data_IF_972227788498
#
_entry.id   IF_972227788498
#
_cell.length_a   1.000
_cell.length_b   1.000
_cell.length_c   1.000
_cell.angle_alpha   90.00
_cell.angle_beta   90.00
_cell.angle_gamma   90.00
#
_symmetry.space_group_name_H-M   'P 1'
#
loop_
_entity.id
_entity.type
_entity.pdbx_description
1 polymer ?
#
# COMPACT_ATOMS: atom_id res chain seq x y z
N UNK A 1 24.27 9.00 -7.24
CA UNK A 1 23.75 9.59 -5.99
C UNK A 1 22.79 8.64 -5.49
N UNK A 2 22.95 8.72 -3.69
CA UNK A 2 21.66 7.92 -3.67
C UNK A 2 20.37 8.74 -3.36
N UNK A 3 19.16 8.79 -3.48
CA UNK A 3 18.00 9.17 -4.03
C UNK A 3 17.15 9.37 -2.43
N UNK A 4 16.79 10.82 -2.37
CA UNK A 4 16.76 11.09 -1.28
C UNK A 4 15.09 11.68 -1.16
N UNK A 5 14.39 12.44 -0.24
CA UNK A 5 13.15 13.05 -0.04
C UNK A 5 13.47 14.38 -1.16
N UNK A 6 14.20 15.11 -1.13
CA UNK A 6 14.32 16.09 -2.32
C UNK A 6 14.38 15.85 -3.53
N UNK A 7 14.73 14.28 -3.95
CA UNK A 7 15.17 14.54 -4.87
C UNK A 7 13.61 13.98 -5.55
N UNK A 8 12.57 14.11 -4.94
CA UNK A 8 10.92 14.01 -5.00
C UNK A 8 10.88 14.94 -6.39
N UNK A 9 9.96 14.55 -7.58
CA UNK A 9 10.08 15.47 -8.16
C UNK A 9 8.56 16.90 -7.81
N UNK A 10 8.32 17.93 -8.35
CA UNK A 10 7.48 18.47 -8.26
C UNK A 10 5.66 17.60 -8.36
N UNK A 11 5.25 17.90 -7.65
CA UNK A 11 3.97 17.14 -7.38
C UNK A 11 2.62 17.84 -7.67
N UNK A 12 2.43 19.58 -7.87
CA UNK A 12 1.71 20.33 -7.98
C UNK A 12 0.84 19.68 -9.49
N UNK A 13 -0.47 20.19 -8.82
CA UNK A 13 -1.59 19.54 -9.47
C UNK A 13 -1.39 17.89 -9.93
N UNK A 14 -1.25 17.07 -9.12
CA UNK A 14 -1.45 16.14 -8.51
C UNK A 14 -2.00 15.76 -7.23
N UNK A 15 -2.80 14.52 -7.07
CA UNK A 15 -4.34 14.11 -6.37
C UNK A 15 -3.55 12.87 -5.90
N UNK A 16 -3.21 13.12 -4.85
CA UNK A 16 -2.96 11.48 -3.96
C UNK A 16 -3.67 10.81 -3.17
N UNK A 17 -4.06 9.73 -2.87
CA UNK A 17 -4.61 9.02 -2.00
C UNK A 17 -3.49 7.97 -1.19
N UNK A 18 -3.23 8.18 0.28
CA UNK A 18 -2.58 7.00 1.35
C UNK A 18 -3.59 6.95 2.14
N UNK A 19 -3.37 5.21 2.26
CA UNK A 19 -3.91 4.41 3.11
C UNK A 19 -2.73 4.57 4.35
N UNK A 20 -3.98 4.47 5.60
CA UNK A 20 -2.98 4.43 6.45
C UNK A 20 -2.18 5.73 7.15
N UNK A 21 -2.28 6.94 6.17
CA UNK A 21 -1.81 8.01 6.67
C UNK A 21 -1.74 8.60 7.70
N UNK A 22 -2.08 8.09 9.19
CA UNK A 22 -2.26 9.19 10.04
C UNK A 22 -0.77 8.59 11.27
N UNK A 23 -0.09 7.22 10.78
CA UNK A 23 1.04 7.35 11.52
C UNK A 23 2.64 6.29 10.72
N UNK A 24 3.20 6.56 11.36
CA UNK A 24 4.37 5.97 10.75
C UNK A 24 4.81 6.27 9.12
N UNK A 25 4.81 4.91 8.16
CA UNK A 25 4.94 4.95 6.82
C UNK A 25 4.02 6.04 6.01
N UNK A 26 2.80 5.90 6.28
CA UNK A 26 1.92 6.47 5.31
C UNK A 26 1.85 8.17 5.83
N UNK A 27 1.56 7.94 6.87
CA UNK A 27 1.99 9.83 7.70
C UNK A 27 3.38 10.65 6.54
N UNK A 28 4.58 9.97 7.08
CA UNK A 28 6.38 10.44 6.11
C UNK A 28 5.99 10.65 4.89
N UNK A 29 5.05 8.97 4.03
CA UNK A 29 4.76 8.96 2.53
C UNK A 29 3.66 10.45 2.33
N UNK A 30 2.64 10.70 2.92
CA UNK A 30 1.58 11.75 2.92
C UNK A 30 2.40 13.26 2.47
N UNK A 31 2.97 12.87 4.31
CA UNK A 31 3.67 14.45 4.32
C UNK A 31 4.91 14.75 3.36
N UNK A 32 5.45 14.15 2.97
CA UNK A 32 6.48 14.14 1.74
C UNK A 32 6.00 14.22 0.67
N UNK A 33 4.92 14.07 -0.18
CA UNK A 33 4.24 14.39 -1.38
C UNK A 33 3.46 15.81 -1.28
N UNK A 34 2.29 15.90 -0.23
CA UNK A 34 2.31 17.00 0.29
C UNK A 34 3.15 18.37 0.41
N UNK A 35 4.31 18.80 0.82
CA UNK A 35 5.46 19.29 0.84
C UNK A 35 6.55 19.40 -0.54
N UNK A 36 5.52 18.45 -1.32
CA UNK A 36 5.94 18.96 -3.09
C UNK A 36 4.91 19.18 -3.78
N UNK A 37 4.07 19.93 -2.73
CA UNK A 37 2.74 20.16 -3.57
C UNK A 37 1.57 19.28 -4.04
N UNK A 38 1.40 18.11 -3.73
CA UNK A 38 0.36 17.15 -4.33
C UNK A 38 -0.79 17.54 -3.75
N UNK A 39 -1.97 17.26 -4.03
CA UNK A 39 -3.14 17.53 -2.92
C UNK A 39 -3.33 16.08 -2.35
N UNK A 40 -3.25 15.77 -0.69
CA UNK A 40 -2.85 14.90 -0.46
C UNK A 40 -4.13 13.98 0.29
N UNK A 41 -5.17 12.82 0.32
CA UNK A 41 -6.08 12.45 1.15
C UNK A 41 -5.08 11.55 2.11
N UNK A 42 -5.45 11.81 3.62
CA UNK A 42 -5.14 11.06 4.94
C UNK A 42 -6.16 10.08 4.71
N UNK A 43 -6.46 8.86 3.80
CA UNK A 43 -7.36 7.71 4.13
C UNK A 43 -6.66 6.58 5.56
N UNK A 44 -7.52 6.84 6.28
CA UNK A 44 -7.49 5.97 7.78
C UNK A 44 -8.74 5.97 8.47
N UNK A 45 -8.60 5.14 9.41
CA UNK A 45 -9.61 4.35 9.95
C UNK A 45 -10.58 5.06 11.39
N UNK A 46 -9.14 5.81 12.02
CA UNK A 46 -9.32 6.35 13.33
C UNK A 46 -9.57 8.29 13.13
N UNK A 47 -10.00 8.45 12.97
CA UNK A 47 -10.43 9.76 12.95
C UNK A 47 -9.82 10.89 13.61
N UNK A 48 -9.96 11.12 15.45
CA UNK A 48 -8.37 11.48 15.72
C UNK A 48 -7.58 11.89 15.80
N UNK A 49 -6.66 10.61 15.14
CA UNK A 49 -5.60 10.59 14.46
C UNK A 49 -5.32 10.80 13.16
N UNK A 50 -6.39 10.75 12.49
CA UNK A 50 -6.50 11.34 11.21
C UNK A 50 -6.36 12.82 11.06
N UNK A 51 -7.23 13.61 11.75
CA UNK A 51 -7.16 15.09 11.94
C UNK A 51 -5.86 15.39 12.39
N UNK A 52 -5.36 15.14 13.83
CA UNK A 52 -4.07 15.14 14.12
C UNK A 52 -3.10 15.47 12.98
N UNK A 53 -2.94 14.19 12.71
CA UNK A 53 -1.89 13.70 11.02
C UNK A 53 -2.07 15.18 10.08
N UNK A 54 -3.07 15.67 9.90
CA UNK A 54 -3.79 16.41 8.90
C UNK A 54 -3.27 17.76 9.58
N UNK A 55 -3.38 18.18 10.76
CA UNK A 55 -3.01 19.40 11.70
C UNK A 55 -1.36 19.32 11.62
N UNK A 56 -0.42 17.85 11.54
CA UNK A 56 0.55 17.99 11.89
C UNK A 56 0.88 18.44 10.53
N UNK A 57 0.84 18.00 9.54
CA UNK A 57 1.31 18.15 8.08
C UNK A 57 1.47 19.69 7.77
N UNK A 58 0.10 20.54 7.73
CA UNK A 58 -0.07 21.96 7.91
C UNK A 58 0.72 22.61 8.76
N UNK A 59 0.97 22.00 9.65
CA UNK A 59 1.71 23.24 10.83
C UNK A 59 3.35 23.13 9.74
N UNK A 60 3.63 21.97 9.16
CA UNK A 60 5.44 21.81 9.01
C UNK A 60 5.21 22.61 7.70
N UNK A 61 4.28 22.84 6.60
CA UNK A 61 3.90 23.26 5.40
C UNK A 61 2.54 23.73 5.41
N UNK A 62 2.40 25.31 5.51
CA UNK A 62 1.32 26.09 5.45
C UNK A 62 0.31 26.04 4.52
N UNK A 63 1.67 25.48 2.88
CA UNK A 63 0.80 25.73 1.53
C UNK A 63 -0.06 24.41 1.47
N UNK A 64 0.25 23.14 2.09
CA UNK A 64 -0.17 21.92 2.21
C UNK A 64 -1.54 21.42 1.72
N UNK A 65 -2.12 20.86 0.97
CA UNK A 65 -3.49 20.43 0.19
C UNK A 65 -3.25 19.29 0.87
N UNK A 66 -4.00 19.37 2.08
CA UNK A 66 -4.27 17.95 2.70
C UNK A 66 -5.40 17.63 3.51
N UNK A 67 -6.04 16.89 3.44
CA UNK A 67 -7.28 16.31 3.83
C UNK A 67 -7.16 15.07 4.52
N UNK A 68 -7.96 14.59 5.74
CA UNK A 68 -8.38 13.64 6.35
C UNK A 68 -9.59 13.07 5.48
N UNK A 69 -10.02 12.10 5.26
CA UNK A 69 -11.08 11.18 4.98
C UNK A 69 -11.33 10.07 5.66
N UNK A 70 -12.40 9.47 6.20
CA UNK A 70 -12.15 8.34 7.02
C UNK A 70 -12.24 6.91 6.03
N UNK A 71 -11.61 5.95 6.01
CA UNK A 71 -11.60 4.99 5.52
C UNK A 71 -11.38 3.89 6.29
N UNK A 72 -12.43 2.84 6.72
CA UNK A 72 -11.85 1.32 7.52
C UNK A 72 -11.94 0.12 6.22
N UNK A 73 -10.34 -0.33 6.06
CA UNK A 73 -10.29 -1.55 4.84
C UNK A 73 -10.61 -2.81 5.87
N UNK A 74 -11.18 -2.60 7.10
CA UNK A 74 -11.38 -3.81 7.80
C UNK A 74 -13.25 -4.20 7.33
N UNK A 75 -13.62 -3.19 6.63
CA UNK A 75 -15.27 -3.04 5.98
C UNK A 75 -15.65 -2.77 4.53
N UNK A 76 -15.59 -4.00 3.66
CA UNK A 76 -15.76 -3.43 2.38
C UNK A 76 -17.13 -2.27 2.04
N UNK A 77 -18.02 -2.28 3.14
CA UNK A 77 -18.92 -1.27 2.87
C UNK A 77 -18.56 0.12 3.31
N UNK A 78 -17.07 0.48 3.83
CA UNK A 78 -16.46 1.37 4.40
C UNK A 78 -15.71 2.02 2.65
N UNK A 79 -14.87 1.27 2.28
CA UNK A 79 -14.14 0.97 1.25
C UNK A 79 -15.08 1.80 0.18
N UNK A 80 -16.38 0.98 -0.50
CA UNK A 80 -17.27 1.51 -1.21
C UNK A 80 -18.01 3.20 -1.25
N UNK A 81 -18.53 3.19 0.11
CA UNK A 81 -18.56 4.98 0.58
C UNK A 81 -17.25 6.07 0.05
N UNK A 82 -16.09 5.55 1.01
CA UNK A 82 -15.01 6.00 0.07
C UNK A 82 -15.08 6.09 -1.19
N UNK A 83 -14.59 5.30 -1.58
CA UNK A 83 -14.66 5.41 -3.66
C UNK A 83 -15.61 6.49 -3.91
N UNK A 84 -16.95 5.87 -3.45
CA UNK A 84 -18.50 6.91 -4.06
C UNK A 84 -17.73 8.17 -3.88
N UNK A 85 -17.65 8.39 -2.83
CA UNK A 85 -17.36 9.52 -2.28
C UNK A 85 -16.04 10.67 -3.41
N UNK A 86 -15.29 9.60 -2.85
CA UNK A 86 -14.13 10.52 -3.86
C UNK A 86 -14.19 10.57 -5.64
N UNK A 87 -14.60 9.73 -5.80
CA UNK A 87 -15.12 9.85 -7.65
C UNK A 87 -16.18 11.40 -7.92
N UNK A 88 -17.19 11.34 -6.74
CA UNK A 88 -18.05 12.27 -7.16
C UNK A 88 -17.22 13.78 -6.61
N UNK A 89 -16.42 13.20 -5.79
CA UNK A 89 -15.60 15.37 -5.45
C UNK A 89 -14.12 15.22 -6.13
N UNK A 90 -13.88 14.24 -6.46
CA UNK A 90 -12.34 14.62 -7.46
C UNK A 90 -11.70 13.59 -8.41
N UNK A 91 -12.50 13.27 -9.44
CA UNK A 91 -12.46 12.54 -10.16
C UNK A 91 -10.88 12.04 -10.78
N UNK A 92 -9.94 13.12 -10.62
CA UNK A 92 -8.54 12.71 -10.58
C UNK A 92 -8.01 11.92 -9.79
N UNK A 93 -7.43 11.20 -10.12
CA UNK A 93 -6.55 10.45 -9.19
C UNK A 93 -4.92 10.14 -9.88
N UNK A 94 -3.77 10.57 -9.46
CA UNK A 94 -2.23 10.86 -9.90
C UNK A 94 -1.51 9.40 -9.28
N UNK A 95 -1.77 9.37 -7.84
CA UNK A 95 -1.36 8.33 -7.14
C UNK A 95 -2.09 7.84 -6.07
N UNK A 96 -2.60 6.44 -6.27
CA UNK A 96 -2.98 5.50 -4.62
C UNK A 96 -2.26 4.35 -4.23
N UNK A 97 -1.38 5.09 -2.92
CA UNK A 97 -0.35 4.44 -2.17
C UNK A 97 -1.51 3.84 -1.18
N UNK A 98 -1.85 1.94 -1.35
CA UNK A 98 -2.19 0.93 -0.89
C UNK A 98 -1.34 0.40 0.53
N UNK A 99 -0.85 1.35 1.13
CA UNK A 99 -0.17 1.86 2.42
C UNK A 99 -0.21 1.01 3.67
N UNK A 100 -1.88 0.97 3.81
CA UNK A 100 -2.22 0.45 5.08
C UNK A 100 -2.14 -1.26 5.33
N UNK A 101 -1.89 -1.71 6.69
CA UNK A 101 -1.67 -3.04 7.16
C UNK A 101 -2.42 -3.19 8.33
N UNK A 102 -2.16 -4.70 8.56
CA UNK A 102 -2.14 -5.10 9.91
C UNK A 102 -1.03 -6.44 10.09
N UNK A 103 -0.38 -6.51 11.09
CA UNK A 103 0.68 -7.58 11.38
C UNK A 103 0.51 -8.40 12.18
N UNK A 104 0.64 -9.40 11.88
CA UNK A 104 0.05 -10.29 13.31
C UNK A 104 -0.25 -10.22 14.45
N UNK A 105 -1.55 -9.83 14.54
CA UNK A 105 -2.90 -9.59 15.27
C UNK A 105 -3.15 -11.01 15.87
N UNK A 106 -4.00 -11.14 16.39
CA UNK A 106 -3.94 -12.50 17.34
C UNK A 106 -5.06 -12.74 15.81
N UNK A 107 -5.67 -13.96 15.77
CA UNK A 107 -7.02 -14.24 15.29
C UNK A 107 -8.01 -13.57 15.36
N UNK A 108 -8.46 -13.44 14.02
CA UNK A 108 -9.46 -12.28 14.09
C UNK A 108 -10.51 -12.27 12.76
N UNK A 109 -11.27 -11.39 12.25
CA UNK A 109 -12.17 -11.43 10.65
C UNK A 109 -12.48 -10.14 10.47
N UNK A 110 -12.43 -9.61 9.43
CA UNK A 110 -12.95 -8.09 9.25
C UNK A 110 -14.65 -8.03 9.26
N UNK A 111 -15.38 -6.89 8.81
CA UNK A 111 -16.88 -7.31 8.81
C UNK A 111 -17.15 -8.00 7.69
N UNK A 112 -16.38 -8.58 6.71
CA UNK A 112 -17.06 -9.10 5.77
C UNK A 112 -16.56 -10.65 5.94
N UNK A 113 -15.80 -11.40 7.36
CA UNK A 113 -15.81 -12.16 7.38
C UNK A 113 -14.64 -12.45 6.87
N UNK A 114 -13.53 -11.74 6.32
CA UNK A 114 -11.97 -12.22 5.87
C UNK A 114 -11.38 -12.23 7.11
N UNK A 115 -10.17 -12.86 6.93
CA UNK A 115 -8.99 -12.95 7.80
C UNK A 115 -8.53 -11.63 7.99
N UNK A 116 -8.52 -11.18 8.94
CA UNK A 116 -7.69 -9.75 9.55
C UNK A 116 -7.04 -9.63 8.22
N UNK A 117 -5.74 -10.02 8.43
CA UNK A 117 -4.51 -9.73 7.08
C UNK A 117 -4.80 -9.90 6.08
N UNK A 118 -5.70 -10.59 5.77
CA UNK A 118 -5.90 -10.91 3.86
C UNK A 118 -6.69 -10.05 3.18
N UNK A 119 -7.89 -9.44 4.35
CA UNK A 119 -8.36 -9.08 4.33
C UNK A 119 -8.27 -7.74 4.40
N UNK A 120 -7.89 -7.07 5.30
CA UNK A 120 -7.23 -5.78 5.11
C UNK A 120 -6.20 -5.12 4.41
N UNK A 121 -5.07 -6.16 4.44
CA UNK A 121 -4.15 -5.63 3.51
C UNK A 121 -3.79 -6.13 1.92
N UNK A 122 -4.69 -6.65 1.82
CA UNK A 122 -5.18 -7.11 0.24
C UNK A 122 -6.53 -7.11 -0.52
N UNK A 123 -7.50 -7.65 0.10
CA UNK A 123 -8.58 -7.77 -0.92
C UNK A 123 -9.42 -6.24 -0.80
N UNK A 124 -9.42 -5.34 0.16
CA UNK A 124 -10.11 -4.19 1.03
C UNK A 124 -9.07 -2.63 -0.37
N UNK A 125 -7.85 -3.36 -0.18
CA UNK A 125 -6.95 -2.81 -1.31
C UNK A 125 -6.81 -2.78 -3.04
N UNK A 126 -7.33 -4.47 -3.00
CA UNK A 126 -8.20 -4.78 -4.36
C UNK A 126 -8.94 -3.93 -4.15
N UNK A 127 -10.21 -4.24 -3.57
CA UNK A 127 -11.30 -3.51 -3.81
C UNK A 127 -11.24 -2.22 -3.65
N UNK A 128 -10.96 -1.13 -2.93
CA UNK A 128 -10.71 0.23 -3.54
C UNK A 128 -9.45 0.73 -5.01
N UNK A 129 -8.89 -0.14 -5.23
CA UNK A 129 -8.23 -0.02 -6.63
C UNK A 129 -9.04 -0.23 -7.82
N UNK A 130 -9.83 -1.17 -7.89
CA UNK A 130 -11.13 -1.32 -8.56
C UNK A 130 -12.00 -0.55 -8.65
N UNK A 131 -12.75 -0.32 -7.36
CA UNK A 131 -13.68 1.00 -7.45
C UNK A 131 -13.46 2.26 -8.10
N UNK A 132 -11.92 2.40 -7.59
CA UNK A 132 -11.36 3.88 -7.95
C UNK A 132 -10.42 3.48 -9.90
N UNK A 133 -10.74 2.49 -10.72
CA UNK A 133 -10.06 2.24 -11.77
C UNK A 133 -10.18 2.97 -12.89
N UNK A 134 -11.72 3.77 -12.99
CA UNK A 134 -12.07 4.70 -13.60
C UNK A 134 -11.18 6.18 -13.40
N UNK A 135 -11.11 6.42 -12.14
CA UNK A 135 -9.92 7.81 -12.02
C UNK A 135 -8.58 7.52 -12.41
N UNK A 136 -7.95 6.46 -12.27
CA UNK A 136 -6.92 5.83 -12.29
C UNK A 136 -6.71 6.20 -13.70
N UNK A 137 -7.75 5.16 -15.55
CA UNK A 137 -7.83 4.98 -16.64
C UNK A 137 -7.84 6.65 -17.16
N UNK A 138 -8.59 7.51 -16.52
CA UNK A 138 -8.72 9.11 -16.99
C UNK A 138 -7.57 9.85 -16.76
N UNK A 139 -6.44 9.71 -16.14
CA UNK A 139 -5.46 10.05 -15.46
C UNK A 139 -4.00 9.58 -15.64
N UNK A 140 -3.57 10.80 -16.98
CA UNK A 140 -2.57 9.89 -17.49
C UNK A 140 -1.59 9.93 -16.46
N UNK A 141 -0.59 8.44 -16.79
CA UNK A 141 0.75 8.74 -16.21
C UNK A 141 0.07 8.03 -14.71
N UNK A 142 -0.45 7.84 -14.26
CA UNK A 142 -1.53 7.71 -12.60
C UNK A 142 -0.52 6.60 -11.86
N UNK A 143 -0.45 6.50 -10.92
CA UNK A 143 0.88 5.17 -10.26
C UNK A 143 -0.25 4.08 -9.26
N UNK A 144 -0.63 3.06 -9.09
CA UNK A 144 -0.77 2.61 -8.08
C UNK A 144 0.23 1.78 -7.20
N UNK A 145 1.02 2.10 -6.04
CA UNK A 145 2.05 1.72 -5.23
C UNK A 145 1.24 0.62 -4.15
N UNK A 146 1.56 -0.58 -4.19
CA UNK A 146 1.20 -1.56 -3.16
C UNK A 146 2.12 -2.12 -2.24
N UNK A 147 2.14 -1.88 -0.96
CA UNK A 147 3.02 -1.81 -0.06
C UNK A 147 3.10 -2.96 -0.14
N UNK A 148 4.27 -3.89 0.09
CA UNK A 148 4.00 -5.34 0.54
C UNK A 148 5.29 -5.65 1.83
N UNK A 149 6.32 -6.28 1.98
CA UNK A 149 6.89 -6.83 2.72
C UNK A 149 8.06 -7.92 2.69
N UNK A 150 9.27 -7.96 2.98
CA UNK A 150 10.57 -9.17 3.23
C UNK A 150 9.35 -10.41 3.75
N UNK A 151 8.32 -9.95 4.54
CA UNK A 151 7.88 -11.70 4.98
C UNK A 151 6.83 -12.36 3.59
N UNK A 152 6.82 -11.74 2.61
CA UNK A 152 6.67 -12.14 1.23
C UNK A 152 7.30 -13.63 0.85
N UNK A 153 8.32 -14.19 1.26
CA UNK A 153 9.21 -14.17 1.02
C UNK A 153 9.03 -15.92 1.80
N UNK A 154 8.22 -15.88 3.01
CA UNK A 154 7.76 -16.73 3.56
C UNK A 154 6.76 -17.21 2.94
N UNK A 155 5.77 -16.54 2.06
CA UNK A 155 4.51 -16.23 1.71
C UNK A 155 3.84 -17.37 1.08
N UNK A 156 2.34 -17.55 1.05
CA UNK A 156 1.90 -18.88 0.61
C UNK A 156 0.68 -18.84 0.72
N UNK A 157 -0.03 -18.82 -1.24
CA UNK A 157 -1.44 -18.07 -1.34
C UNK A 157 -2.19 -19.31 -0.65
N UNK A 158 -2.92 -19.53 0.63
CA UNK A 158 -3.24 -21.21 0.70
C UNK A 158 -4.50 -21.26 1.03
N UNK A 159 -5.48 -21.47 -0.98
CA UNK A 159 -6.63 -21.16 -1.29
C UNK A 159 -7.63 -21.80 -0.64
N UNK A 160 -7.59 -23.23 -0.47
CA UNK A 160 -8.37 -23.93 0.49
C UNK A 160 -8.68 -23.95 2.03
N UNK A 161 -7.37 -23.21 2.13
CA UNK A 161 -7.81 -22.16 3.67
C UNK A 161 -7.31 -20.51 3.66
N UNK A 162 -7.94 -19.82 2.41
CA UNK A 162 -7.44 -18.74 2.62
C UNK A 162 -7.87 -17.63 3.68
N UNK A 163 -8.61 -18.19 4.71
CA UNK A 163 -9.14 -17.24 5.69
C UNK A 163 -8.25 -17.76 6.89
N UNK A 164 -7.46 -18.95 7.12
CA UNK A 164 -7.25 -19.56 7.96
C UNK A 164 -7.75 -20.17 9.43
N UNK A 165 -9.18 -20.85 8.64
CA UNK A 165 -9.65 -21.10 9.45
C UNK A 165 -9.48 -22.67 10.16
N UNK A 166 -8.66 -23.26 9.61
CA UNK A 166 -8.06 -24.55 10.10
C UNK A 166 -6.72 -24.66 10.49
N UNK A 167 -5.71 -23.55 10.67
CA UNK A 167 -4.75 -23.18 11.41
C UNK A 167 -4.32 -22.26 11.03
N UNK A 168 -4.53 -20.84 12.05
CA UNK A 168 -3.85 -19.73 11.91
C UNK A 168 -2.45 -19.98 12.22
N UNK A 169 -2.03 -18.98 11.89
CA UNK A 169 -0.23 -18.47 12.11
C UNK A 169 0.21 -17.15 12.24
N UNK A 170 0.65 -16.14 12.94
CA UNK A 170 0.27 -15.10 12.47
C UNK A 170 1.18 -14.25 11.18
N UNK A 171 2.39 -14.74 11.27
CA UNK A 171 3.82 -14.54 10.42
C UNK A 171 2.84 -15.52 9.51
N UNK A 172 2.51 -16.47 9.16
CA UNK A 172 2.13 -16.78 7.74
C UNK A 172 0.90 -16.63 7.13
N UNK A 173 0.38 -15.96 7.82
CA UNK A 173 -1.12 -14.98 7.20
C UNK A 173 -0.39 -13.74 6.57
N UNK A 174 0.32 -13.04 7.44
CA UNK A 174 1.31 -11.99 7.07
C UNK A 174 2.06 -12.38 5.77
N UNK A 175 2.89 -13.01 5.88
CA UNK A 175 3.42 -13.63 4.90
C UNK A 175 2.85 -13.88 3.63
N UNK A 176 1.23 -14.72 3.48
CA UNK A 176 0.23 -15.00 2.68
C UNK A 176 -0.30 -13.11 2.59
N UNK A 177 -0.79 -12.08 3.27
CA UNK A 177 -0.97 -11.03 2.52
C UNK A 177 -0.10 -10.19 1.77
N UNK A 178 1.30 -10.09 2.40
CA UNK A 178 2.33 -9.53 1.31
C UNK A 178 2.82 -9.76 0.80
N UNK A 179 2.32 -11.62 -0.11
CA UNK A 179 2.78 -12.38 -1.45
C UNK A 179 1.24 -11.54 -1.97
N UNK A 180 0.00 -11.92 -1.62
CA UNK A 180 -1.08 -11.39 -2.24
C UNK A 180 -0.90 -9.71 -2.90
N UNK A 181 -0.11 -9.02 -2.45
CA UNK A 181 0.24 -7.49 -2.88
C UNK A 181 1.05 -7.74 -3.76
N UNK A 182 1.71 -8.28 -4.10
CA UNK A 182 3.17 -8.39 -5.10
C UNK A 182 2.09 -9.11 -6.39
N UNK A 183 1.93 -10.11 -6.32
CA UNK A 183 1.16 -10.50 -7.07
C UNK A 183 0.06 -9.85 -7.65
N UNK A 184 -1.12 -8.96 -7.04
CA UNK A 184 -2.00 -8.25 -7.41
C UNK A 184 -1.29 -7.24 -8.11
N UNK A 185 -0.29 -6.18 -7.65
CA UNK A 185 0.51 -5.46 -8.34
C UNK A 185 1.33 -5.99 -9.96
N UNK A 186 1.42 -6.98 -10.33
CA UNK A 186 2.08 -7.46 -11.37
C UNK A 186 0.49 -8.08 -11.77
N UNK A 187 -0.29 -8.66 -11.90
CA UNK A 187 -1.73 -8.85 -12.53
C UNK A 187 -2.22 -7.75 -13.24
N UNK A 188 -2.33 -6.47 -11.45
CA UNK A 188 -2.61 -5.31 -12.54
C UNK A 188 -1.98 -4.86 -13.05
N UNK A 189 -0.90 -4.74 -13.32
CA UNK A 189 0.18 -4.32 -14.33
C UNK A 189 0.04 -4.53 -16.08
N UNK A 190 -0.07 -6.03 -15.84
CA UNK A 190 -0.19 -6.87 -17.03
C UNK A 190 -1.61 -6.41 -17.49
N UNK A 191 -2.87 -6.50 -16.67
CA UNK A 191 -3.83 -5.66 -17.06
C UNK A 191 -4.11 -4.25 -17.80
N UNK A 192 -2.96 -3.19 -17.20
CA UNK A 192 -3.11 -1.77 -17.58
C UNK A 192 -2.51 -2.15 -18.61
N UNK A 193 -1.18 -2.77 -19.36
CA UNK A 193 -0.70 -3.11 -20.66
C UNK A 193 -1.83 -3.45 -21.94
N UNK A 194 -2.21 -4.91 -21.31
CA UNK A 194 -3.34 -5.41 -22.41
C UNK A 194 -4.13 -4.36 -22.57
N UNK A 195 -5.11 -3.42 -21.76
CA UNK A 195 -5.92 -2.49 -21.97
C UNK A 195 -5.49 -0.96 -22.36
N UNK A 196 -4.25 -0.88 -23.04
CA UNK A 196 -3.49 0.35 -22.93
C UNK A 196 -4.08 1.06 -22.12
N UNK A 197 -3.76 1.20 -21.14
CA UNK A 197 -4.46 2.10 -20.15
C UNK A 197 -2.69 2.93 -19.86
N UNK A 198 -2.73 4.29 -19.60
CA UNK A 198 -1.38 4.97 -19.08
C UNK A 198 -1.38 4.98 -17.39
N UNK A 199 -1.28 4.02 -17.05
CA UNK A 199 -1.04 3.78 -15.81
C UNK A 199 -0.27 2.61 -15.41
N UNK A 200 0.73 2.87 -14.33
CA UNK A 200 1.73 1.89 -13.84
C UNK A 200 0.69 1.42 -12.13
N UNK A 201 1.45 -0.17 -12.03
CA UNK A 201 1.30 -0.55 -11.25
C UNK A 201 2.16 -1.04 -10.45
N UNK A 202 3.04 -0.79 -9.23
CA UNK A 202 3.75 -1.17 -8.96
C UNK A 202 4.31 -1.42 -6.90
N UNK A 203 4.99 -2.17 -6.60
CA UNK A 203 5.40 -2.25 -5.36
C UNK A 203 6.81 -1.53 -4.25
N UNK A 204 6.55 -1.46 -3.15
CA UNK A 204 7.18 -1.25 -2.34
C UNK A 204 7.63 -2.01 -1.22
N UNK A 205 8.15 -1.77 -0.40
CA UNK A 205 8.61 -2.18 1.11
C UNK A 205 9.45 -1.56 1.48
N UNK A 206 9.41 -0.84 3.40
CA UNK A 206 9.99 0.09 3.76
C UNK A 206 11.21 -1.33 4.51
N UNK A 207 11.38 -1.91 4.26
CA UNK A 207 12.44 -2.67 4.93
C UNK A 207 12.02 -3.03 6.65
N UNK A 208 13.62 -2.94 7.47
CA UNK A 208 13.21 -2.68 8.70
C UNK A 208 12.59 -1.71 9.21
N UNK A 209 11.70 -0.77 9.21
CA UNK A 209 11.47 0.29 10.30
C UNK A 209 10.45 0.23 11.11
N UNK A 210 10.76 0.93 12.31
CA UNK A 210 10.15 1.56 13.53
C UNK A 210 8.76 1.89 12.96
N UNK A 211 7.89 1.39 13.52
CA UNK A 211 5.86 1.84 13.37
C UNK A 211 5.42 1.44 14.22
N UNK A 212 4.13 1.52 14.57
CA UNK A 212 2.98 1.42 15.35
C UNK A 212 2.77 -0.31 14.88
N UNK A 213 3.00 -0.49 13.98
CA UNK A 213 2.79 -2.08 13.57
C UNK A 213 3.02 -2.74 14.22
N UNK A 214 4.23 -2.67 15.06
CA UNK A 214 4.68 -3.80 15.87
C UNK A 214 4.72 -3.90 16.95
N UNK A 215 3.23 -3.35 18.00
CA UNK A 215 2.67 -3.13 18.66
C UNK A 215 2.67 -4.99 19.47
N UNK A 216 2.10 -5.86 18.97
CA UNK A 216 2.24 -7.17 18.82
C UNK A 216 3.27 -8.19 18.74
N UNK A 217 4.58 -7.84 18.98
CA UNK A 217 5.91 -8.52 18.44
C UNK A 217 6.54 -8.97 20.05
N UNK A 218 6.54 -8.26 21.08
CA UNK A 218 6.91 -8.19 22.80
C UNK A 218 8.57 -8.61 22.94
N UNK A 219 9.13 -9.76 22.61
CA UNK A 219 10.72 -10.53 22.45
C UNK A 219 11.11 -9.94 20.98
N UNK A 220 10.83 -9.80 20.73
CA UNK A 220 11.69 -9.46 18.83
C UNK A 220 12.51 -7.83 19.27
N UNK A 221 11.56 -6.89 19.43
CA UNK A 221 11.47 -5.58 19.73
C UNK A 221 12.75 -5.10 19.98
N UNK A 222 13.81 -5.77 21.27
CA UNK A 222 15.09 -4.83 21.35
C UNK A 222 16.03 -5.25 19.91
N UNK A 223 16.11 -6.70 19.43
CA UNK A 223 17.12 -6.70 18.13
C UNK A 223 16.37 -5.46 16.94
N UNK A 224 15.25 -5.94 16.87
CA UNK A 224 14.86 -4.48 15.82
C UNK A 224 14.93 -3.04 16.06
N UNK A 225 14.91 -2.50 16.68
CA UNK A 225 14.92 -1.38 17.85
C UNK A 225 16.11 -0.94 17.04
N UNK A 226 17.65 -2.16 17.18
CA UNK A 226 19.07 -1.53 17.09
C UNK A 226 19.23 -1.67 15.11
N UNK A 227 18.71 -2.44 14.69
CA UNK A 227 18.54 -2.24 13.16
C UNK A 227 17.42 -1.93 12.30
N UNK A 228 16.83 -1.16 12.56
CA UNK A 228 15.65 -0.44 12.18
C UNK A 228 15.45 0.50 11.61
N UNK A 229 15.09 1.24 10.23
CA UNK A 229 15.53 2.52 10.20
C UNK A 229 14.48 3.26 10.80
N UNK A 230 14.80 4.85 10.82
CA UNK A 230 13.26 5.75 11.28
C UNK A 230 12.40 5.56 9.92
N UNK A 231 10.75 6.15 10.43
CA UNK A 231 10.00 6.44 9.31
C UNK A 231 10.35 6.79 8.04
N UNK A 232 10.95 8.21 8.58
CA UNK A 232 11.31 8.97 7.00
C UNK A 232 11.69 8.31 5.77
N UNK A 233 13.13 7.37 6.66
CA UNK A 233 13.95 6.14 5.59
C UNK A 233 12.86 5.24 4.99
N UNK A 234 12.15 4.89 5.69
CA UNK A 234 11.07 4.08 5.97
C UNK A 234 10.30 4.19 4.34
N UNK A 235 9.76 5.51 4.19
CA UNK A 235 8.56 6.05 3.34
C UNK A 235 9.44 6.11 1.93
N UNK A 236 10.69 6.39 1.81
CA UNK A 236 11.34 6.22 1.01
C UNK A 236 11.54 5.62 -0.41
N UNK A 237 11.57 4.08 -0.30
CA UNK A 237 11.12 2.97 -1.30
C UNK A 237 9.54 3.05 -2.10
N UNK A 238 8.62 3.43 -1.29
CA UNK A 238 7.10 3.96 -1.74
C UNK A 238 7.39 5.70 -2.31
N UNK A 239 7.59 6.38 -2.11
CA UNK A 239 7.75 7.50 -2.39
C UNK A 239 8.87 7.64 -3.81
N UNK A 240 9.77 7.01 -3.65
CA UNK A 240 10.55 6.56 -5.24
C UNK A 240 9.79 5.60 -6.51
N UNK A 241 9.14 4.66 -5.84
CA UNK A 241 8.03 3.73 -6.62
C UNK A 241 6.81 4.79 -6.73
N UNK A 242 6.46 5.81 -6.46
CA UNK A 242 5.08 6.63 -6.60
C UNK A 242 5.74 8.13 -7.49
N UNK A 243 7.17 8.21 -7.59
CA UNK A 243 7.53 9.85 -8.07
C UNK A 243 8.74 9.41 -8.72
N UNK A 244 9.51 8.70 -9.07
CA UNK A 244 10.77 8.86 -9.81
C UNK A 244 10.51 8.51 -10.89
N UNK A 245 11.15 8.79 -12.12
CA UNK A 245 11.57 8.93 -13.58
C UNK A 245 11.33 7.75 -14.10
N UNK A 246 11.95 6.73 -13.34
CA UNK A 246 12.63 5.71 -14.05
C UNK A 246 11.84 4.46 -13.69
N UNK A 247 10.87 4.75 -13.18
CA UNK A 247 9.96 3.39 -12.41
C UNK A 247 9.58 2.38 -14.11
N UNK A 248 9.11 1.53 -13.82
CA UNK A 248 8.34 0.63 -15.00
C UNK A 248 7.36 -0.17 -14.21
N UNK A 249 6.35 -0.24 -14.68
CA UNK A 249 5.19 -1.11 -13.87
C UNK A 249 5.29 -2.78 -14.06
N UNK A 250 5.13 -2.98 -12.89
CA UNK A 250 5.43 -4.49 -12.15
C UNK A 250 6.79 -4.70 -11.52
N UNK A 251 7.48 -3.30 -11.32
CA UNK A 251 8.90 -3.50 -10.87
C UNK A 251 8.43 -3.18 -9.11
N UNK A 252 9.26 -3.53 -8.15
CA UNK A 252 9.29 -3.88 -6.87
C UNK A 252 10.71 -3.44 -5.79
N UNK A 253 10.57 -2.04 -5.23
CA UNK A 253 11.30 -1.06 -4.62
C UNK A 253 11.15 -1.39 -3.11
N UNK A 254 12.92 -1.58 -2.60
CA UNK A 254 13.01 -1.88 -1.12
C UNK A 254 14.34 -1.20 -1.41
N UNK A 255 14.66 -0.79 0.72
CA UNK A 255 16.10 -0.12 0.87
C UNK A 255 17.09 -1.39 0.12
N UNK A 256 18.13 -0.98 -0.68
CA UNK A 256 19.29 -1.00 -1.20
C UNK A 256 20.55 -2.05 -0.39
N UNK A 257 20.54 -1.30 0.67
CA UNK A 257 21.44 -1.90 1.41
C UNK A 257 21.62 -2.98 2.40
N UNK A 258 22.14 -3.30 3.18
CA UNK A 258 22.05 -4.81 4.08
C UNK A 258 20.97 -5.52 3.82
N UNK A 259 20.73 -6.65 3.61
CA UNK A 259 19.80 -7.67 2.97
C UNK A 259 18.23 -7.04 2.71
N UNK A 260 18.17 -5.84 2.15
CA UNK A 260 17.11 -5.01 1.96
C UNK A 260 16.65 -4.17 2.82
N UNK A 261 17.14 -4.48 4.47
CA UNK A 261 16.10 -3.78 5.51
C UNK A 261 16.97 -2.38 5.52
N UNK A 262 17.69 -1.81 4.68
CA UNK A 262 18.03 -0.36 5.23
C UNK A 262 18.97 0.27 3.83
N UNK A 263 18.74 1.37 4.04
CA UNK A 263 19.54 2.22 3.02
C UNK A 263 18.74 3.13 1.80
N UNK A 264 18.99 3.70 0.88
CA UNK A 264 18.44 4.21 0.14
C UNK A 264 17.74 3.24 -0.76
N UNK A 265 16.59 3.97 -1.39
CA UNK A 265 15.70 3.03 -2.46
C UNK A 265 16.33 2.39 -3.22
N UNK A 266 15.98 1.39 -3.87
CA UNK A 266 16.45 0.87 -5.44
C UNK A 266 16.03 -0.48 -5.72
N UNK A 267 15.66 -0.65 -7.00
CA UNK A 267 14.92 -2.04 -7.22
C UNK A 267 15.41 -3.49 -6.05
N UNK A 268 14.40 -3.82 -5.95
CA UNK A 268 14.69 -5.20 -4.63
C UNK A 268 13.98 -6.26 -5.46
N UNK A 269 14.79 -7.39 -4.66
CA UNK A 269 14.56 -9.27 -5.36
C UNK A 269 12.88 -9.46 -4.61
N UNK A 270 12.36 -10.44 -5.39
CA UNK A 270 11.26 -10.98 -4.90
C UNK A 270 11.08 -12.52 -5.20
N UNK A 271 10.40 -13.27 -4.25
CA UNK A 271 10.29 -14.70 -4.41
C UNK A 271 9.29 -14.98 -5.73
N UNK A 272 9.86 -16.17 -6.56
CA UNK A 272 9.71 -16.58 -7.31
C UNK A 272 8.22 -17.31 -7.60
N UNK A 273 7.41 -17.10 -6.04
CA UNK A 273 6.17 -17.29 -6.17
C UNK A 273 5.26 -16.05 -6.85
N UNK A 274 5.97 -14.75 -6.12
CA UNK A 274 5.72 -13.44 -6.32
C UNK A 274 5.81 -13.67 -8.19
N UNK A 275 6.11 -13.93 -8.65
CA UNK A 275 6.17 -14.08 -10.63
C UNK A 275 5.45 -14.77 -10.93
N UNK A 276 4.56 -15.49 -10.51
CA UNK A 276 4.22 -16.65 -11.13
C UNK A 276 2.78 -16.23 -11.65
N UNK A 277 2.55 -16.09 -12.85
CA UNK A 277 1.04 -15.06 -13.38
C UNK A 277 0.31 -16.35 -13.39
N UNK A 278 0.22 -17.82 -13.23
CA UNK A 278 -1.31 -18.31 -13.12
C UNK A 278 -1.29 -18.23 -11.63
N UNK A 279 -0.60 -18.23 -10.52
CA UNK A 279 -1.02 -17.68 -9.13
C UNK A 279 -1.93 -16.07 -9.23
N UNK A 280 -1.28 -15.50 -10.23
CA UNK A 280 -1.56 -13.93 -9.98
C UNK A 280 -3.01 -13.91 -10.57
N UNK A 281 -3.18 -14.46 -11.42
CA UNK A 281 -4.72 -15.27 -12.38
C UNK A 281 -5.39 -15.55 -11.66
N UNK A 282 -5.25 -16.48 -10.65
CA UNK A 282 -5.87 -17.35 -9.70
C UNK A 282 -6.35 -16.07 -8.58
N UNK A 283 -5.38 -15.65 -8.10
CA UNK A 283 -5.85 -14.58 -6.63
C UNK A 283 -6.24 -13.50 -6.82
N UNK A 284 -6.33 -13.28 -8.45
CA UNK A 284 -7.61 -12.11 -8.92
C UNK A 284 -8.70 -12.44 -9.11
N UNK A 285 -9.06 -13.64 -9.30
CA UNK A 285 -10.25 -14.11 -9.75
C UNK A 285 -10.84 -14.28 -8.43
N UNK A 286 -10.70 -15.16 -8.09
CA UNK A 286 -10.93 -15.04 -5.97
C UNK A 286 -10.99 -13.95 -5.37
N UNK A 287 -10.38 -12.81 -5.83
CA UNK A 287 -10.43 -11.57 -4.86
C UNK A 287 -11.55 -10.93 -5.54
N UNK A 288 -11.50 -10.74 -7.20
CA UNK A 288 -13.37 -10.45 -7.36
C UNK A 288 -14.56 -11.25 -6.78
N UNK A 289 -13.92 -12.55 -6.62
CA UNK A 289 -15.01 -13.28 -6.27
C UNK A 289 -15.91 -13.00 -4.79
N UNK A 290 -14.42 -12.89 -3.96
CA UNK A 290 -15.10 -12.22 -2.46
C UNK A 290 -15.42 -11.11 -1.94
N UNK A 291 -14.71 -9.84 -3.02
CA UNK A 291 -15.17 -8.55 -2.87
C UNK A 291 -15.96 -7.79 -3.46
N UNK A 292 -16.64 -9.05 -4.72
CA UNK A 292 -17.88 -8.42 -5.69
C UNK A 292 -17.03 -7.33 -6.42
N UNK A 293 -16.22 -6.92 -6.51
CA UNK A 293 -15.67 -5.86 -7.21
C UNK A 293 -15.13 -6.60 -8.18
N UNK A 294 -15.31 -5.61 -9.79
CA UNK A 294 -14.97 -6.46 -11.11
C UNK A 294 -14.05 -5.39 -11.76
N UNK A 295 -12.63 -5.18 -12.18
CA UNK A 295 -12.35 -4.34 -13.24
C UNK A 295 -12.74 -4.52 -14.25
N UNK A 296 -13.30 -3.26 -14.83
CA UNK A 296 -13.75 -2.70 -16.26
C UNK A 296 -12.66 -1.88 -17.14
N UNK A 297 -11.51 -2.61 -17.68
CA UNK A 297 -10.20 -2.01 -18.04
C UNK A 297 -11.20 -1.78 -19.55
#
# INVERSE_FOLDING_TARGET
MAWLENDIPDQHGRVAIVTGANSGIGYETARALAAKGARVVLACRNEAKGRDAEQRIRSEAASADVRFEPLDLGALASVRAFAEKRIANEPRLDLLINNAGVMMPPYGRTADGFETQIGTNHLAHFALTGLLLESLRRTPKARVVNVSSLAHFAGNIAFDDLHSERSYGPIRAYGQSKLANLLFTRELERRFEAAGVDALAVAAHPGSTRTELQRHSGMMDAVVRVFSQQPPEGALPTLYAATAGDVRGGEYFGPSGFAGCLGPPGRARSSPRSRDAALARRLWDVSEQLTGVHFAF
#
